data_IF_973518467214
#
_entry.id   IF_973518467214
#
_cell.length_a   1.000
_cell.length_b   1.000
_cell.length_c   1.000
_cell.angle_alpha   90.00
_cell.angle_beta   90.00
_cell.angle_gamma   90.00
#
_symmetry.space_group_name_H-M   'P 1'
#
loop_
_entity.id
_entity.type
_entity.pdbx_description
1 polymer ?
#
# COMPACT_ATOMS: atom_id res chain seq x y z
N UNK A 1 15.96 -15.48 4.98
CA UNK A 1 15.24 -15.21 3.85
C UNK A 1 13.45 -15.03 4.30
N UNK A 2 13.49 -15.61 5.33
CA UNK A 2 11.71 -14.91 5.35
C UNK A 2 11.13 -14.02 4.77
N UNK A 3 11.63 -13.09 5.53
CA UNK A 3 11.21 -12.01 5.66
C UNK A 3 11.28 -10.97 3.93
N UNK A 4 11.89 -11.26 3.33
CA UNK A 4 11.77 -10.85 1.88
C UNK A 4 10.51 -12.14 0.79
N UNK A 5 10.09 -12.79 1.18
CA UNK A 5 9.53 -13.78 0.83
C UNK A 5 7.92 -13.27 1.36
N UNK A 6 7.80 -13.20 2.76
CA UNK A 6 6.84 -12.22 3.68
C UNK A 6 6.03 -11.14 2.81
N UNK A 7 7.38 -9.99 2.88
CA UNK A 7 7.08 -8.75 1.74
C UNK A 7 6.62 -9.04 0.67
N UNK A 8 7.40 -10.12 -0.15
CA UNK A 8 7.16 -10.17 -1.93
C UNK A 8 5.42 -10.35 -1.52
N UNK A 9 4.73 -10.96 -0.42
CA UNK A 9 3.52 -11.32 -1.05
C UNK A 9 2.26 -10.39 -0.32
N UNK A 10 3.00 -9.34 0.84
CA UNK A 10 2.37 -8.23 1.20
C UNK A 10 2.02 -7.43 -0.51
N UNK A 11 3.21 -7.44 -0.85
CA UNK A 11 2.91 -6.48 -1.97
C UNK A 11 2.33 -7.14 -3.09
N UNK A 12 1.94 -8.56 -3.26
CA UNK A 12 1.33 -8.91 -4.48
C UNK A 12 -0.36 -9.24 -4.19
N UNK A 13 -0.27 -9.71 -2.54
CA UNK A 13 -1.85 -9.64 -2.43
C UNK A 13 -2.86 -8.60 -2.77
N UNK A 14 -2.20 -7.23 -1.79
CA UNK A 14 -3.19 -6.38 -2.57
C UNK A 14 -3.50 -6.16 -4.16
N UNK A 15 -2.94 -6.50 -5.27
CA UNK A 15 -2.76 -6.39 -6.24
C UNK A 15 -3.72 -7.61 -7.18
N UNK A 16 -3.82 -8.68 -6.28
CA UNK A 16 -4.73 -9.92 -6.69
C UNK A 16 -6.33 -9.57 -6.02
N UNK A 17 -6.48 -8.84 -5.09
CA UNK A 17 -7.43 -8.06 -4.46
C UNK A 17 -8.30 -6.90 -4.99
N UNK A 18 -7.39 -6.41 -5.48
CA UNK A 18 -7.62 -5.53 -6.77
C UNK A 18 -8.51 -6.15 -8.06
N UNK A 19 -7.82 -7.13 -8.58
CA UNK A 19 -8.03 -7.90 -9.39
C UNK A 19 -9.52 -8.83 -9.90
N UNK A 20 -10.10 -9.24 -8.43
CA UNK A 20 -10.43 -10.06 -7.85
C UNK A 20 -11.90 -9.12 -7.51
N UNK A 21 -12.18 -8.20 -6.90
CA UNK A 21 -12.70 -6.93 -5.75
C UNK A 21 -12.99 -6.13 -7.14
N UNK A 22 -12.49 -6.14 -8.12
CA UNK A 22 -12.85 -4.55 -9.22
C UNK A 22 -12.63 -3.44 -8.62
N UNK A 23 -12.04 -3.23 -7.36
CA UNK A 23 -11.88 -1.80 -6.38
C UNK A 23 -10.59 -1.19 -6.67
N UNK A 24 -10.62 -0.68 -8.00
CA UNK A 24 -9.76 0.09 -8.49
C UNK A 24 -9.62 1.78 -7.92
N UNK A 25 -11.11 2.38 -7.36
CA UNK A 25 -11.50 3.69 -6.58
C UNK A 25 -10.61 3.24 -5.51
N UNK A 26 -10.83 2.36 -4.36
CA UNK A 26 -10.47 2.36 -3.41
C UNK A 26 -8.62 1.97 -2.97
N UNK A 27 -8.08 1.41 -4.08
CA UNK A 27 -6.89 1.23 -4.13
C UNK A 27 -6.48 2.98 -4.24
N UNK A 28 -6.66 3.43 -5.55
CA UNK A 28 -6.27 4.69 -6.07
C UNK A 28 -5.98 5.92 -5.36
N UNK A 29 -7.45 5.69 -4.28
CA UNK A 29 -8.12 6.31 -2.56
C UNK A 29 -6.82 6.24 -1.76
N UNK A 30 -6.29 5.19 -1.60
CA UNK A 30 -5.21 4.81 -0.51
C UNK A 30 -3.30 5.16 -1.25
N UNK A 31 -3.59 4.26 -2.20
CA UNK A 31 -1.96 4.29 -2.91
C UNK A 31 -1.12 6.06 -3.42
N UNK A 32 -2.34 6.80 -3.86
CA UNK A 32 -2.00 7.61 -4.55
C UNK A 32 -1.69 8.85 -3.68
N UNK A 33 -2.23 9.44 -2.50
CA UNK A 33 -1.69 9.99 -1.73
C UNK A 33 -0.70 9.61 -0.81
N UNK A 34 -0.22 8.10 -0.53
CA UNK A 34 1.20 8.11 0.01
C UNK A 34 2.05 8.09 -1.21
N UNK A 35 1.52 7.75 -2.15
CA UNK A 35 2.55 7.78 -3.30
C UNK A 35 3.01 9.10 -3.46
N UNK A 36 2.24 10.31 -3.38
CA UNK A 36 2.70 11.36 -4.08
C UNK A 36 3.56 12.19 -2.49
N UNK A 37 2.90 11.54 -1.44
CA UNK A 37 4.29 12.28 -0.19
C UNK A 37 5.39 11.44 -0.18
N UNK A 38 5.29 10.45 -0.91
CA UNK A 38 6.38 9.55 -0.65
C UNK A 38 7.92 10.47 -1.97
N UNK A 39 7.06 10.44 -3.00
CA UNK A 39 7.60 10.95 -3.67
C UNK A 39 8.33 12.44 -3.59
N UNK A 40 7.52 13.21 -3.17
CA UNK A 40 7.67 14.67 -2.87
C UNK A 40 8.86 14.30 -1.89
N UNK A 41 8.69 13.79 -0.98
CA UNK A 41 9.74 13.50 0.04
C UNK A 41 11.15 13.13 -0.10
N UNK A 42 11.23 11.87 -1.06
CA UNK A 42 12.48 11.52 -1.69
C UNK A 42 12.91 12.05 -2.59
N UNK A 43 11.87 12.89 -3.64
CA UNK A 43 12.73 14.28 -4.28
C UNK A 43 13.60 15.05 -3.69
N UNK A 44 12.69 15.57 -2.81
CA UNK A 44 13.50 16.96 -2.14
C UNK A 44 14.99 16.43 -1.10
N UNK A 45 14.55 15.14 -0.43
CA UNK A 45 16.12 14.95 0.05
C UNK A 45 17.22 14.05 -0.70
N UNK A 46 16.85 13.84 -1.83
CA UNK A 46 17.52 12.80 -2.64
C UNK A 46 18.08 13.64 -3.93
N UNK A 47 17.36 14.88 -4.39
CA UNK A 47 17.65 15.29 -5.52
C UNK A 47 19.07 16.66 -4.94
N UNK A 48 18.88 16.81 -3.35
CA UNK A 48 20.78 17.79 -2.75
C UNK A 48 21.73 16.94 -2.94
N UNK A 49 21.50 15.52 -2.39
CA UNK A 49 22.60 14.58 -1.83
C UNK A 49 21.91 13.27 -2.14
N UNK A 50 22.24 12.13 -3.01
CA UNK A 50 22.01 10.79 -3.68
C UNK A 50 22.57 10.08 -2.46
N UNK A 51 23.62 10.32 -2.05
CA UNK A 51 24.64 9.49 -1.07
C UNK A 51 24.13 9.77 0.45
N UNK A 52 23.61 10.90 1.07
CA UNK A 52 23.08 10.68 1.92
C UNK A 52 22.53 9.58 2.70
N UNK A 53 22.67 9.65 4.33
CA UNK A 53 21.55 8.54 5.18
C UNK A 53 20.26 8.87 4.89
N UNK A 54 20.36 10.43 5.00
CA UNK A 54 18.57 10.90 4.71
C UNK A 54 18.10 10.38 3.15
N UNK A 55 18.44 10.10 2.07
CA UNK A 55 18.10 9.26 1.21
C UNK A 55 17.54 8.40 1.69
N UNK A 56 18.43 7.13 1.86
CA UNK A 56 18.08 5.98 2.16
C UNK A 56 17.41 5.58 3.27
N UNK A 57 16.60 7.15 4.47
CA UNK A 57 15.92 6.53 5.01
C UNK A 57 14.91 7.12 4.44
N UNK A 58 14.52 8.01 3.39
CA UNK A 58 13.25 8.15 2.44
C UNK A 58 12.32 7.09 1.67
N UNK A 59 13.98 6.41 1.39
CA UNK A 59 13.58 4.90 0.64
C UNK A 59 12.59 3.72 1.69
N UNK A 60 13.72 3.83 2.58
CA UNK A 60 12.72 3.00 3.88
C UNK A 60 11.36 3.61 3.70
N UNK A 61 11.19 4.89 4.70
CA UNK A 61 10.28 5.58 4.94
C UNK A 61 8.96 4.79 3.39
N UNK A 62 9.17 5.27 2.19
CA UNK A 62 8.66 4.43 1.02
C UNK A 62 8.13 3.25 1.26
N UNK A 63 9.05 2.55 1.37
CA UNK A 63 8.81 0.88 1.78
C UNK A 63 7.70 0.90 2.91
N UNK A 64 7.82 1.12 4.08
CA UNK A 64 6.74 0.92 5.19
C UNK A 64 5.68 2.15 4.55
N UNK A 65 5.66 2.90 3.95
CA UNK A 65 4.36 3.86 3.41
C UNK A 65 3.37 2.37 2.68
N UNK A 66 4.39 2.12 1.71
CA UNK A 66 3.90 1.17 0.10
C UNK A 66 3.19 -0.31 1.89
N UNK A 67 3.94 -0.98 2.66
CA UNK A 67 3.45 -2.01 3.82
C UNK A 67 2.09 -1.26 4.34
N UNK A 68 2.25 -0.32 4.45
CA UNK A 68 0.47 0.17 5.87
C UNK A 68 -0.24 0.30 4.48
N UNK A 69 -0.18 0.62 3.60
CA UNK A 69 -1.61 1.33 2.23
C UNK A 69 -1.67 0.16 2.27
N UNK A 70 -0.89 -1.23 2.08
CA UNK A 70 -1.41 -2.76 1.46
C UNK A 70 -2.14 -3.33 2.44
N UNK A 71 -1.66 -2.92 4.11
CA UNK A 71 -2.37 -3.04 5.36
C UNK A 71 -3.87 -2.66 5.42
N UNK A 72 -4.14 -1.36 5.33
CA UNK A 72 -5.28 -0.58 5.19
C UNK A 72 -6.22 -1.02 3.91
N UNK A 73 -5.65 -1.08 2.76
CA UNK A 73 -6.29 -1.40 1.92
C UNK A 73 -7.24 -3.00 2.19
N UNK A 74 -5.85 -3.94 2.44
CA UNK A 74 -6.94 -5.53 3.05
C UNK A 74 -7.91 -5.19 4.17
N UNK A 75 -8.02 -4.62 4.61
CA UNK A 75 -8.59 -4.44 5.87
C UNK A 75 -10.12 -4.00 5.31
N UNK A 76 -9.95 -2.61 4.48
CA UNK A 76 -10.86 -2.03 3.69
C UNK A 76 -12.21 -3.21 2.85
N UNK A 77 -10.75 -3.71 2.05
CA UNK A 77 -11.67 -4.67 1.07
C UNK A 77 -12.28 -5.97 2.30
N UNK A 78 -11.63 -6.84 3.30
CA UNK A 78 -12.44 -7.59 3.60
C UNK A 78 -13.33 -6.95 4.38
N UNK A 79 -13.85 -5.88 5.07
CA UNK A 79 -14.89 -4.74 5.64
C UNK A 79 -15.81 -4.82 4.66
N UNK A 80 -15.45 -4.60 3.37
CA UNK A 80 -16.60 -4.51 2.18
C UNK A 80 -17.44 -5.72 1.97
N UNK A 81 -16.56 -6.64 1.86
CA UNK A 81 -16.66 -7.90 1.53
C UNK A 81 -17.71 -8.42 2.55
N UNK A 82 -17.52 -8.51 3.70
CA UNK A 82 -17.94 -8.89 5.01
C UNK A 82 -19.17 -8.28 5.00
N UNK A 83 -19.70 -6.72 4.83
CA UNK A 83 -20.92 -5.83 4.86
C UNK A 83 -21.86 -6.32 3.58
N UNK A 84 -20.91 -6.99 2.55
CA UNK A 84 -21.78 -7.08 1.32
C UNK A 84 -22.25 -9.01 1.57
N UNK A 85 -21.74 -10.11 2.10
CA UNK A 85 -21.74 -10.93 2.97
C UNK A 85 -23.47 -10.84 3.90
N UNK A 86 -23.15 -9.92 4.91
CA UNK A 86 -24.20 -10.29 5.96
C UNK A 86 -25.51 -9.56 4.92
N UNK A 87 -25.45 -9.00 4.06
CA UNK A 87 -26.46 -7.94 3.16
C UNK A 87 -27.60 -8.80 2.72
N UNK A 88 -26.39 -10.27 1.82
CA UNK A 88 -27.07 -11.30 0.88
C UNK A 88 -27.99 -12.21 2.46
N UNK A 89 -27.40 -12.32 3.28
CA UNK A 89 -27.95 -13.85 4.23
C UNK A 89 -29.13 -12.84 5.26
N UNK A 90 -29.07 -11.45 5.38
CA UNK A 90 -30.45 -10.80 5.99
C UNK A 90 -31.60 -10.50 4.67
N UNK A 91 -31.64 -10.48 4.00
CA UNK A 91 -32.33 -10.18 2.68
C UNK A 91 -32.95 -11.70 2.02
#
# INVERSE_FOLDING_TARGET
>A
MEILSVLALLAIMPVLVVIKLRNIKTMSAIYLPLAAYVIFNVYQWCEIDSRSEACTWGYMQYIYALLAASTVFLIISLGQWLSTKYKRESS
#
